data_IF_904149952320
#
_entry.id   IF_904149952320
#
_cell.length_a   1.000
_cell.length_b   1.000
_cell.length_c   1.000
_cell.angle_alpha   90.00
_cell.angle_beta   90.00
_cell.angle_gamma   90.00
#
_symmetry.space_group_name_H-M   'P 1'
#
loop_
_entity.id
_entity.type
_entity.pdbx_description
1 polymer ?
#
# COMPACT_ATOMS: atom_id res chain seq x y z
N UNK A 1 13.59 -4.85 3.44
CA UNK A 1 13.41 -3.82 2.64
C UNK A 1 14.25 -3.31 2.68
N UNK A 2 15.27 -2.36 3.58
CA UNK A 2 15.84 -1.29 4.20
C UNK A 2 17.48 -2.30 3.48
N UNK A 3 17.26 -3.97 4.29
CA UNK A 3 18.58 -4.33 2.95
C UNK A 3 18.93 -4.31 1.98
N UNK A 4 18.22 -4.14 0.97
CA UNK A 4 17.55 -3.94 -0.77
C UNK A 4 17.52 -2.38 -0.90
N UNK A 5 17.09 -1.37 -0.23
CA UNK A 5 16.67 -0.18 -0.96
C UNK A 5 17.19 0.80 0.03
N UNK A 6 18.07 2.06 -0.71
CA UNK A 6 18.43 2.71 -0.02
C UNK A 6 17.04 4.32 -0.16
N UNK A 7 16.70 3.95 1.27
CA UNK A 7 15.48 4.94 1.31
C UNK A 7 15.62 6.35 2.23
N UNK A 8 15.39 7.76 1.95
CA UNK A 8 15.13 8.86 2.40
C UNK A 8 13.49 9.08 2.52
N UNK A 9 13.48 8.92 3.65
CA UNK A 9 12.14 10.02 4.12
C UNK A 9 12.17 11.44 4.25
N UNK A 10 11.28 12.02 3.35
CA UNK A 10 11.10 13.70 3.27
C UNK A 10 9.87 14.28 4.22
N UNK A 11 8.97 13.60 4.10
CA UNK A 11 7.75 13.87 5.21
C UNK A 11 7.13 12.89 5.20
N UNK A 12 6.18 12.50 6.30
CA UNK A 12 5.37 11.21 7.01
C UNK A 12 4.01 12.14 7.62
N UNK A 13 3.38 11.32 7.58
CA UNK A 13 1.70 11.91 7.82
C UNK A 13 1.53 13.29 7.30
N UNK A 14 1.84 13.69 5.84
CA UNK A 14 1.81 14.87 5.62
C UNK A 14 0.36 14.85 4.75
N UNK A 15 -0.44 16.08 5.13
CA UNK A 15 -1.83 16.31 4.56
C UNK A 15 -1.74 17.47 3.05
N UNK A 16 -1.96 16.59 2.00
CA UNK A 16 -2.24 17.06 1.12
C UNK A 16 -3.22 17.35 -0.03
N UNK A 17 -3.14 18.57 -0.35
CA UNK A 17 -4.84 19.58 -0.86
C UNK A 17 -4.54 19.60 -2.51
N UNK A 18 -5.72 18.77 -3.33
CA UNK A 18 -5.84 18.96 -4.84
C UNK A 18 -6.96 20.31 -4.59
N UNK A 19 -6.82 21.70 -4.64
CA UNK A 19 -7.30 22.59 -4.63
C UNK A 19 -8.38 22.36 -5.69
N UNK A 20 -7.14 22.32 -7.27
CA UNK A 20 -8.12 22.13 -8.43
C UNK A 20 -9.52 20.81 -8.63
N UNK A 21 -9.15 20.13 -7.93
CA UNK A 21 -10.33 18.77 -7.45
C UNK A 21 -11.00 18.78 -6.62
N UNK A 22 -10.79 19.87 -5.74
CA UNK A 22 -11.42 19.40 -4.03
C UNK A 22 -11.50 18.59 -3.31
N UNK A 23 -10.62 18.23 -3.10
CA UNK A 23 -10.51 17.07 -2.24
C UNK A 23 -8.93 17.11 -1.25
N UNK A 24 -8.93 16.72 -0.22
CA UNK A 24 -7.59 16.23 0.51
C UNK A 24 -7.52 15.02 1.31
N UNK A 25 -6.44 14.32 1.71
CA UNK A 25 -5.96 13.57 2.54
C UNK A 25 -4.45 13.55 2.96
N UNK A 26 -4.18 12.44 3.41
CA UNK A 26 -3.12 12.32 4.60
C UNK A 26 -2.17 10.94 3.42
N UNK A 27 -1.04 11.30 3.61
CA UNK A 27 0.05 10.21 2.96
C UNK A 27 0.46 10.18 4.06
N UNK A 28 1.01 8.43 3.77
CA UNK A 28 1.70 7.49 4.96
C UNK A 28 3.26 8.60 4.79
N UNK A 29 4.06 8.60 3.49
CA UNK A 29 5.56 8.74 3.55
C UNK A 29 5.51 8.88 2.28
N UNK A 30 6.38 10.49 2.02
CA UNK A 30 7.23 10.86 0.62
C UNK A 30 8.05 11.00 1.04
N UNK A 31 9.09 9.71 -0.06
CA UNK A 31 10.23 9.43 0.13
C UNK A 31 10.82 9.09 -1.30
N UNK A 32 12.30 9.46 -0.91
CA UNK A 32 13.23 8.73 -1.95
C UNK A 32 13.91 7.15 -1.90
N UNK A 33 13.29 6.63 -3.18
CA UNK A 33 13.67 5.58 -2.90
C UNK A 33 14.75 4.56 -4.14
N UNK A 34 15.83 4.45 -3.97
CA UNK A 34 17.20 4.48 -4.92
C UNK A 34 17.07 5.26 -6.27
N UNK A 35 17.30 6.31 -5.47
CA UNK A 35 17.05 7.69 -6.21
C UNK A 35 15.92 8.23 -6.77
N UNK A 36 14.73 7.37 -7.04
CA UNK A 36 13.60 8.25 -7.87
C UNK A 36 12.86 8.41 -6.29
N UNK A 37 11.99 9.31 -6.65
CA UNK A 37 11.02 10.22 -5.29
C UNK A 37 9.88 9.42 -5.84
N UNK A 38 8.72 9.76 -4.37
CA UNK A 38 7.49 9.15 -4.73
C UNK A 38 7.05 9.40 -3.90
N UNK A 39 5.42 8.66 -3.59
CA UNK A 39 4.73 8.32 -2.50
C UNK A 39 4.70 7.02 -2.17
N UNK A 40 5.07 6.71 -0.75
CA UNK A 40 5.29 5.42 -0.64
C UNK A 40 3.86 4.88 1.05
N UNK A 41 3.33 4.16 0.29
CA UNK A 41 1.75 4.15 1.16
C UNK A 41 2.06 2.55 1.69
N UNK A 42 1.91 2.41 2.93
CA UNK A 42 2.04 1.35 3.82
C UNK A 42 1.08 0.28 4.19
N UNK A 43 1.34 -1.00 3.90
CA UNK A 43 -0.46 -1.85 3.45
C UNK A 43 -0.66 -2.87 4.28
N UNK A 44 -1.08 -3.16 5.28
CA UNK A 44 -1.02 -4.28 6.13
C UNK A 44 -1.96 -5.50 5.93
N UNK A 45 -2.09 -5.54 4.49
CA UNK A 45 -3.26 -6.09 4.21
C UNK A 45 -2.75 -7.61 3.76
N UNK A 46 -3.17 -8.66 3.52
CA UNK A 46 -2.96 -10.38 2.52
C UNK A 46 -2.56 -10.26 1.55
N UNK A 47 -2.88 -8.73 0.73
CA UNK A 47 -2.82 -8.70 -0.29
C UNK A 47 -2.31 -7.52 -1.45
N UNK A 48 -1.70 -7.39 -2.19
CA UNK A 48 -1.86 -5.74 -3.00
C UNK A 48 -2.70 -5.96 -3.91
N UNK A 49 -3.81 -5.56 -3.36
CA UNK A 49 -5.00 -4.90 -4.39
C UNK A 49 -5.12 -4.33 -4.97
N UNK A 50 -5.99 -4.36 -6.33
CA UNK A 50 -5.70 -3.18 -7.38
C UNK A 50 -6.56 -2.04 -6.68
N UNK A 51 -7.07 -2.02 -6.21
CA UNK A 51 -7.93 -0.38 -5.90
C UNK A 51 -6.76 0.27 -4.72
N UNK A 52 -6.05 -0.32 -4.23
CA UNK A 52 -4.81 0.37 -3.98
C UNK A 52 -4.33 1.53 -5.04
N UNK A 53 -4.05 1.49 -5.72
CA UNK A 53 -3.82 2.83 -7.44
C UNK A 53 -4.67 3.84 -7.35
N UNK A 54 -6.08 3.44 -7.10
CA UNK A 54 -6.94 4.56 -7.03
C UNK A 54 -6.97 5.41 -5.64
N UNK A 55 -6.51 4.65 -4.49
CA UNK A 55 -6.47 6.46 -3.50
C UNK A 55 -5.06 6.96 -3.89
N UNK A 56 -3.86 6.36 -4.03
CA UNK A 56 -2.31 6.50 -4.34
C UNK A 56 -2.41 7.75 -5.46
N UNK A 57 -3.00 7.64 -6.66
CA UNK A 57 -3.04 8.54 -8.10
C UNK A 57 -3.81 9.64 -7.33
N UNK A 58 -4.75 9.41 -6.19
CA UNK A 58 -5.29 10.88 -5.90
C UNK A 58 -3.75 11.83 -5.49
N UNK A 59 -3.24 11.06 -4.46
CA UNK A 59 -2.16 11.92 -3.98
C UNK A 59 -0.95 12.43 -5.06
N UNK A 60 -0.90 11.70 -5.83
CA UNK A 60 0.33 11.68 -7.31
C UNK A 60 -0.50 13.23 -7.85
N UNK A 61 -1.96 12.94 -7.94
CA UNK A 61 -2.45 14.48 -8.65
C UNK A 61 -2.68 15.90 -7.98
N UNK A 62 -2.66 15.84 -6.51
CA UNK A 62 -2.57 17.02 -5.91
C UNK A 62 -1.67 16.98 -5.78
N UNK A 63 0.05 16.16 -5.86
CA UNK A 63 1.05 16.92 -5.83
C UNK A 63 1.66 17.36 -7.19
N UNK A 64 1.15 17.11 -8.14
CA UNK A 64 0.77 18.16 -9.62
C UNK A 64 0.84 19.68 -9.34
N UNK A 65 0.14 19.56 -8.27
CA UNK A 65 -0.38 20.98 -8.16
C UNK A 65 0.87 22.40 -7.41
N UNK A 66 2.22 21.70 -7.17
CA UNK A 66 3.46 21.95 -6.71
C UNK A 66 4.19 21.40 -7.75
N UNK A 67 4.87 22.95 -7.86
CA UNK A 67 5.53 22.47 -9.25
C UNK A 67 7.21 22.83 -8.73
N UNK A 68 7.20 22.52 -7.59
CA UNK A 68 8.74 22.72 -6.91
C UNK A 68 9.39 21.42 -7.27
N UNK A 69 7.90 20.52 -6.86
CA UNK A 69 8.12 18.86 -6.97
C UNK A 69 8.27 17.96 -8.45
N UNK A 70 10.11 17.14 -8.10
CA UNK A 70 10.11 16.59 -9.17
C UNK A 70 8.94 15.52 -9.65
N UNK A 71 8.69 14.74 -11.26
CA UNK A 71 7.51 13.76 -11.34
C UNK A 71 7.73 13.13 -10.38
N UNK A 72 6.44 12.59 -9.54
CA UNK A 72 6.42 11.66 -8.33
C UNK A 72 5.67 10.34 -8.91
N UNK A 73 6.17 8.99 -8.75
CA UNK A 73 5.68 7.75 -8.80
C UNK A 73 5.12 7.43 -7.30
N UNK A 74 4.28 6.21 -7.26
CA UNK A 74 4.19 5.57 -6.34
C UNK A 74 4.62 4.36 -5.82
N UNK A 75 5.01 3.63 -4.86
CA UNK A 75 4.81 2.60 -4.32
C UNK A 75 4.17 2.07 -3.57
N UNK A 76 3.44 1.02 -3.18
CA UNK A 76 3.04 0.11 -2.19
C UNK A 76 4.05 -0.68 -1.48
N UNK A 77 4.05 -0.70 -0.06
CA UNK A 77 4.69 -1.34 0.83
C UNK A 77 4.00 -1.88 1.50
N UNK A 78 3.74 -3.72 1.47
CA UNK A 78 2.90 -4.11 2.23
C UNK A 78 4.36 -5.10 3.08
N UNK A 79 3.52 -4.78 3.92
CA UNK A 79 3.69 -5.55 5.40
C UNK A 79 3.04 -6.32 6.26
N UNK A 80 3.06 -7.98 6.32
CA UNK A 80 2.06 -8.94 6.92
C UNK A 80 2.82 -9.66 7.88
N UNK A 81 2.09 -10.37 8.22
CA UNK A 81 2.79 -11.33 9.38
C UNK A 81 2.03 -12.84 9.25
N UNK A 82 2.27 -14.26 9.24
CA UNK A 82 1.15 -15.33 9.24
C UNK A 82 2.39 -16.51 9.95
N UNK A 83 1.37 -17.81 10.42
CA UNK A 83 2.02 -18.37 10.68
C UNK A 83 1.67 -19.74 9.61
N UNK A 84 2.27 -20.16 9.08
CA UNK A 84 2.56 -21.60 7.82
C UNK A 84 1.68 -22.88 8.89
N UNK A 85 1.34 -23.43 8.53
CA UNK A 85 0.78 -25.14 9.06
C UNK A 85 2.12 -26.10 8.48
N UNK A 86 2.56 -26.68 9.66
CA UNK A 86 3.47 -27.23 9.30
C UNK A 86 3.04 -28.83 8.40
N UNK A 87 1.99 -29.41 8.23
CA UNK A 87 1.26 -29.68 8.02
C UNK A 87 0.06 -30.21 6.77
N UNK A 88 0.10 -28.92 6.40
CA UNK A 88 -1.19 -28.84 5.05
C UNK A 88 -0.59 -27.08 4.73
N UNK A 89 -1.00 -27.15 3.44
CA UNK A 89 -1.01 -25.33 3.21
C UNK A 89 -1.84 -24.03 3.80
N UNK A 90 -2.43 -24.47 4.71
CA UNK A 90 -3.13 -23.55 5.57
C UNK A 90 -1.80 -22.54 5.83
N UNK A 91 -2.26 -21.25 6.21
CA UNK A 91 -2.35 -20.05 6.75
C UNK A 91 -3.07 -19.46 8.01
N UNK A 92 -2.20 -19.36 9.06
CA UNK A 92 -3.32 -18.48 10.40
C UNK A 92 -2.66 -17.17 10.27
N UNK A 93 -3.50 -16.14 10.24
CA UNK A 93 -3.41 -14.44 10.30
C UNK A 93 -3.77 -14.30 11.54
N UNK A 94 -3.51 -13.39 11.95
CA UNK A 94 -4.44 -12.74 13.41
C UNK A 94 -3.44 -11.08 13.13
N UNK A 95 -4.73 -10.35 13.09
CA UNK A 95 -5.00 -8.76 12.82
C UNK A 95 -5.45 -8.30 13.81
N UNK A 96 -5.39 -7.35 14.69
CA UNK A 96 -6.04 -7.18 16.04
C UNK A 96 -7.10 -8.11 16.54
N UNK A 97 -6.39 -8.72 16.87
CA UNK A 97 -7.45 -10.05 18.13
C UNK A 97 -8.31 -11.14 16.92
N UNK A 98 -8.26 -10.62 15.73
CA UNK A 98 -8.84 -11.46 15.06
C UNK A 98 -7.84 -12.68 14.36
N UNK A 99 -8.39 -13.95 14.79
CA UNK A 99 -7.23 -15.17 13.54
C UNK A 99 -8.51 -15.50 12.50
N UNK A 100 -7.62 -15.49 11.29
CA UNK A 100 -8.00 -15.93 10.18
C UNK A 100 -7.29 -17.04 9.76
N UNK A 101 -8.03 -18.29 9.50
CA UNK A 101 -7.25 -19.66 9.09
C UNK A 101 -7.80 -19.72 7.22
N UNK A 102 -6.77 -20.16 6.59
CA UNK A 102 -7.45 -19.95 4.84
C UNK A 102 -6.41 -21.03 4.14
N UNK A 103 -6.26 -21.76 3.27
CA UNK A 103 -5.64 -22.15 2.82
C UNK A 103 -6.06 -24.08 2.79
N UNK A 104 -6.81 -24.66 3.93
CA UNK A 104 -6.91 -25.65 4.10
C UNK A 104 -7.84 -26.50 3.43
N UNK A 105 -7.16 -27.22 2.44
CA UNK A 105 -7.40 -27.95 1.82
C UNK A 105 -8.65 -29.39 2.39
N UNK A 106 -8.19 -30.04 3.30
CA UNK A 106 -8.08 -31.22 3.64
C UNK A 106 -8.97 -30.82 5.52
N UNK A 107 -9.65 -31.46 6.13
CA UNK A 107 -9.10 -31.32 7.96
C UNK A 107 -8.38 -31.84 8.65
N UNK A 108 -7.51 -30.79 8.74
CA UNK A 108 -6.25 -30.76 9.49
C UNK A 108 -6.27 -30.52 11.32
N UNK A 109 -5.36 -31.22 11.87
CA UNK A 109 -5.37 -30.57 13.02
C UNK A 109 -3.98 -29.86 12.76
N UNK A 110 -4.29 -28.50 12.97
CA UNK A 110 -3.02 -27.28 12.50
C UNK A 110 -2.15 -27.55 13.40
N UNK A 111 -0.63 -27.79 13.05
CA UNK A 111 0.37 -27.50 13.74
C UNK A 111 0.96 -26.06 13.29
N UNK A 112 1.29 -25.21 13.74
CA UNK A 112 1.57 -23.63 13.23
C UNK A 112 3.02 -23.27 13.30
N UNK A 113 3.96 -22.87 12.42
CA UNK A 113 5.28 -22.55 12.56
C UNK A 113 5.18 -21.28 13.79
N UNK A 114 6.48 -20.59 14.32
CA UNK A 114 6.72 -19.29 14.14
C UNK A 114 5.87 -18.26 13.34
N UNK A 115 6.04 -17.38 13.71
CA UNK A 115 5.43 -16.12 12.80
C UNK A 115 6.35 -15.42 12.14
N UNK A 116 6.17 -15.43 10.91
CA UNK A 116 6.65 -15.11 9.68
C UNK A 116 6.42 -13.96 9.42
N UNK A 117 7.36 -12.68 8.78
CA UNK A 117 7.05 -11.70 8.70
C UNK A 117 7.19 -11.85 6.60
N UNK A 118 6.32 -11.26 6.08
CA UNK A 118 6.05 -11.07 4.53
C UNK A 118 5.72 -9.67 4.45
N UNK A 119 6.87 -9.30 3.10
CA UNK A 119 6.96 -8.20 2.51
C UNK A 119 7.17 -8.13 1.42
N UNK A 120 6.10 -6.98 0.50
CA UNK A 120 6.19 -7.24 -1.00
C UNK A 120 6.67 -5.25 -1.19
N UNK A 121 7.06 -5.10 -1.86
CA UNK A 121 7.45 -3.73 -2.48
C UNK A 121 7.01 -3.94 -3.73
N UNK A 122 6.40 -2.59 -4.12
CA UNK A 122 5.65 -2.57 -5.91
C UNK A 122 5.44 -1.14 -5.96
N UNK A 123 5.82 -1.39 -7.44
CA UNK A 123 5.87 0.27 -7.84
C UNK A 123 4.18 0.03 -8.80
N UNK A 124 3.50 1.25 -8.92
CA UNK A 124 2.29 1.37 -9.57
C UNK A 124 2.41 2.05 -10.64
N UNK A 125 1.88 1.92 -11.78
CA UNK A 125 1.83 1.85 -13.13
C UNK A 125 1.02 2.61 -13.68
N UNK A 126 -0.20 2.51 -13.29
CA UNK A 126 -1.16 2.85 -13.85
C UNK A 126 -2.18 3.91 -13.18
N UNK A 127 -1.64 4.91 -12.63
CA UNK A 127 -1.58 6.48 -12.40
C UNK A 127 -3.13 7.39 -13.14
N UNK A 128 -2.76 7.24 -14.50
CA UNK A 128 -3.42 7.79 -15.33
C UNK A 128 -4.99 7.15 -15.65
N UNK A 129 -5.15 5.88 -15.20
CA UNK A 129 -6.70 5.50 -15.87
C UNK A 129 -7.16 5.50 -14.46
N UNK A 130 -6.41 5.46 -13.04
CA UNK A 130 -6.47 5.12 -11.52
C UNK A 130 -7.59 6.57 -11.00
N UNK A 131 -6.59 7.66 -11.26
CA UNK A 131 -7.35 9.02 -11.14
C UNK A 131 -8.65 9.49 -11.92
N UNK A 132 -9.24 8.92 -13.45
CA UNK A 132 -10.45 9.14 -13.74
C UNK A 132 -11.41 8.23 -12.79
N UNK A 133 -10.65 6.98 -12.64
CA UNK A 133 -11.73 6.57 -11.40
C UNK A 133 -12.17 6.95 -10.45
N UNK A 134 -10.78 7.28 -9.88
CA UNK A 134 -10.97 7.90 -8.39
C UNK A 134 -12.38 9.28 -8.90
N UNK A 135 -12.12 10.65 -9.34
CA UNK A 135 -12.39 11.46 -9.24
C UNK A 135 -14.24 11.47 -10.06
N UNK A 136 -14.08 10.19 -11.12
CA UNK A 136 -15.55 10.26 -11.48
C UNK A 136 -16.64 9.24 -10.41
N UNK A 137 -16.16 8.56 -9.37
CA UNK A 137 -16.74 7.61 -8.31
C UNK A 137 -16.47 8.91 -6.72
N UNK A 138 -15.79 9.36 -6.56
CA UNK A 138 -15.34 10.54 -5.63
C UNK A 138 -16.12 11.86 -5.74
N UNK A 139 -16.21 12.46 -6.79
CA UNK A 139 -16.33 13.68 -6.86
C UNK A 139 -18.06 13.73 -7.43
N UNK A 140 -18.92 12.69 -8.03
CA UNK A 140 -20.15 12.29 -8.60
C UNK A 140 -21.04 12.46 -6.89
N UNK A 141 -20.79 12.17 -6.09
CA UNK A 141 -21.19 12.22 -4.11
C UNK A 141 -20.87 13.56 -3.67
N UNK A 142 -20.81 14.70 -4.21
CA UNK A 142 -20.95 15.35 -3.68
C UNK A 142 -21.02 16.44 -4.49
#
# INVERSE_FOLDING_TARGET
FYSKNDVIAHKIEERVVSKKNNYAGTIDVLATVNGTMGVLDIKTSQAIYRDYSMQTSAYIEAFKEDLTLPPLTCWILRLDQARKCLKCPATMREKGGNIKIRGEKTKCEHQWSEVRGECEFKELKTFESDIQAFLAFWLKKI
#
